data_IF_317949106298
#
_entry.id   IF_317949106298
#
_cell.length_a   1.000
_cell.length_b   1.000
_cell.length_c   1.000
_cell.angle_alpha   90.00
_cell.angle_beta   90.00
_cell.angle_gamma   90.00
#
_symmetry.space_group_name_H-M   'P 1'
#
loop_
_entity.id
_entity.type
_entity.pdbx_description
1 polymer ?
#
# COMPACT_ATOMS: atom_id res chain seq x y z
N UNK A 1 -0.65 1.89 -10.90
CA UNK A 1 -1.17 0.70 -10.12
C UNK A 1 -1.26 1.24 -8.99
N UNK A 2 -2.97 0.88 -8.56
CA UNK A 2 -3.57 1.00 -7.36
C UNK A 2 -2.66 -0.44 -6.57
N UNK A 3 -3.17 0.14 -5.00
CA UNK A 3 -2.54 -1.04 -3.96
C UNK A 3 -3.19 -2.61 -4.25
N UNK A 4 -4.58 -2.10 -4.93
CA UNK A 4 -5.26 -3.70 -5.23
C UNK A 4 -4.48 -4.49 -6.52
N UNK A 5 -3.84 -3.46 -7.39
CA UNK A 5 -3.56 -4.11 -8.22
C UNK A 5 -1.75 -4.62 -7.98
N UNK A 6 -1.21 -3.79 -7.25
CA UNK A 6 -0.18 -3.98 -6.88
C UNK A 6 -0.16 -5.24 -5.70
N UNK A 7 -1.14 -5.64 -4.97
CA UNK A 7 -1.10 -6.87 -4.13
C UNK A 7 -1.51 -7.96 -5.01
N UNK A 8 -1.77 -8.22 -6.17
CA UNK A 8 -2.24 -9.15 -7.12
C UNK A 8 -1.07 -9.58 -7.32
N UNK A 9 -0.53 -9.04 -7.79
CA UNK A 9 1.20 -8.98 -8.50
C UNK A 9 2.13 -9.03 -7.46
N UNK A 10 2.03 -8.58 -6.80
CA UNK A 10 3.21 -9.18 -5.29
C UNK A 10 2.83 -10.57 -4.72
N UNK A 11 1.32 -10.96 -4.35
CA UNK A 11 1.15 -12.09 -3.83
C UNK A 11 1.43 -13.55 -5.11
N UNK A 12 1.29 -12.81 -6.29
CA UNK A 12 1.27 -13.72 -7.64
C UNK A 12 3.49 -14.07 -7.59
N UNK A 13 3.79 -13.19 -7.07
CA UNK A 13 5.28 -13.24 -7.49
C UNK A 13 5.81 -13.93 -5.92
N UNK A 14 5.05 -13.66 -5.13
CA UNK A 14 5.68 -14.36 -3.50
C UNK A 14 4.89 -15.81 -3.30
N UNK A 15 3.91 -16.01 -4.10
CA UNK A 15 3.43 -17.66 -4.02
C UNK A 15 4.42 -18.53 -5.10
N UNK A 16 4.59 -18.12 -6.08
CA UNK A 16 6.06 -18.59 -7.27
C UNK A 16 7.43 -18.73 -6.16
N UNK A 17 7.82 -17.37 -5.22
CA UNK A 17 8.91 -17.69 -4.25
C UNK A 17 8.73 -18.09 -3.49
N UNK A 18 8.01 -18.94 -2.96
CA UNK A 18 7.54 -19.64 -1.69
C UNK A 18 8.51 -19.58 -0.34
N UNK A 19 9.70 -19.65 -0.92
CA UNK A 19 10.98 -20.10 -0.24
C UNK A 19 11.90 -18.28 0.19
N UNK A 20 11.44 -17.32 -0.88
CA UNK A 20 12.17 -16.20 -0.28
C UNK A 20 11.46 -15.24 0.26
N UNK A 21 10.36 -15.22 0.70
CA UNK A 21 9.38 -14.92 1.86
C UNK A 21 8.42 -15.72 2.36
N UNK A 22 9.67 -16.70 3.18
CA UNK A 22 8.85 -17.52 4.21
C UNK A 22 8.36 -17.09 5.88
N UNK A 23 8.64 -15.60 6.43
CA UNK A 23 8.80 -15.00 7.10
C UNK A 23 7.24 -14.16 7.01
N UNK A 24 6.56 -14.19 7.35
CA UNK A 24 4.60 -13.14 7.17
C UNK A 24 5.34 -12.26 7.71
N UNK A 25 6.46 -11.59 8.61
CA UNK A 25 6.86 -10.39 8.62
C UNK A 25 7.41 -9.69 7.75
N UNK A 26 8.39 -10.56 7.13
CA UNK A 26 9.36 -10.38 6.04
C UNK A 26 8.33 -10.00 5.16
N UNK A 27 7.21 -10.84 4.54
CA UNK A 27 6.22 -10.44 3.54
C UNK A 27 5.93 -9.21 3.62
N UNK A 28 5.19 -8.66 5.34
CA UNK A 28 5.08 -7.59 5.40
C UNK A 28 5.86 -6.35 4.72
N UNK A 29 6.93 -6.55 5.16
CA UNK A 29 8.12 -5.30 5.16
C UNK A 29 8.01 -5.27 3.45
N UNK A 30 8.45 -6.17 2.97
CA UNK A 30 8.91 -6.15 1.18
C UNK A 30 7.47 -5.59 0.51
N UNK A 31 6.40 -6.23 1.07
CA UNK A 31 4.60 -5.24 0.57
C UNK A 31 5.20 -3.79 0.75
N UNK A 32 4.99 -3.35 1.73
CA UNK A 32 5.09 -2.05 2.18
C UNK A 32 6.39 -0.99 1.53
N UNK A 33 7.74 -1.75 1.20
CA UNK A 33 8.81 -1.12 1.06
C UNK A 33 8.72 -0.65 -0.40
N UNK A 34 7.65 -1.84 -1.03
CA UNK A 34 7.37 -1.75 -3.03
C UNK A 34 6.56 -0.78 -2.97
N UNK A 35 5.58 -0.22 -2.06
CA UNK A 35 4.86 0.91 -2.49
C UNK A 35 5.07 2.10 -2.74
N UNK A 36 3.94 3.14 -3.40
CA UNK A 36 4.31 4.55 -3.76
C UNK A 36 4.42 5.27 -1.84
N UNK A 37 5.60 6.54 -2.15
CA UNK A 37 6.03 7.25 -0.83
C UNK A 37 5.15 7.87 -0.16
N UNK A 38 4.28 8.11 -0.98
CA UNK A 38 2.43 9.07 -0.36
C UNK A 38 1.98 7.75 0.40
N UNK A 39 1.75 7.02 -0.06
CA UNK A 39 1.28 5.82 0.83
C UNK A 39 2.14 5.15 1.68
N UNK A 40 3.09 5.05 1.99
CA UNK A 40 4.26 4.51 3.02
C UNK A 40 4.05 5.77 3.47
N UNK A 41 3.94 7.47 3.75
CA UNK A 41 4.00 8.21 5.07
C UNK A 41 2.29 7.64 5.43
N UNK A 42 1.76 7.88 5.08
CA UNK A 42 0.61 7.40 5.75
C UNK A 42 0.44 5.60 6.95
N UNK A 43 1.19 5.11 6.16
CA UNK A 43 0.97 3.54 6.80
C UNK A 43 2.26 3.57 7.72
N UNK A 44 3.68 4.23 7.36
CA UNK A 44 4.73 4.13 8.20
C UNK A 44 4.37 4.37 9.91
N UNK A 45 3.49 5.23 10.19
CA UNK A 45 3.45 6.02 11.50
C UNK A 45 3.11 4.58 12.46
N UNK A 46 2.34 3.52 11.93
CA UNK A 46 2.03 2.32 12.77
C UNK A 46 3.11 1.09 12.43
N UNK A 47 4.09 0.81 13.03
CA UNK A 47 4.72 -0.70 12.56
C UNK A 47 3.79 -1.55 12.63
N UNK A 48 3.30 -2.09 11.43
CA UNK A 48 1.68 -3.25 11.11
C UNK A 48 3.13 -4.57 10.99
N UNK A 49 2.99 -5.50 11.69
CA UNK A 49 3.92 -6.60 11.08
C UNK A 49 2.97 -7.77 10.37
N UNK A 50 1.67 -7.62 10.49
CA UNK A 50 0.45 -8.44 10.23
C UNK A 50 0.27 -8.43 8.65
N UNK A 51 0.26 -8.81 7.64
CA UNK A 51 0.29 -8.44 6.24
C UNK A 51 -0.92 -8.30 5.95
N UNK A 52 -1.97 -8.81 6.80
CA UNK A 52 -3.28 -9.04 6.14
C UNK A 52 -4.07 -7.21 6.64
N UNK A 53 -3.66 -6.63 7.69
CA UNK A 53 -3.74 -5.64 8.37
C UNK A 53 -3.12 -4.10 7.63
N UNK A 54 -1.92 -4.79 7.55
CA UNK A 54 -0.91 -3.29 6.40
C UNK A 54 -1.65 -3.06 5.22
N UNK A 55 -1.98 -4.30 4.26
CA UNK A 55 -3.16 -3.99 3.36
C UNK A 55 -4.56 -3.11 3.21
N UNK A 56 -4.96 -4.10 4.09
CA UNK A 56 -6.27 -2.56 4.48
C UNK A 56 -5.96 -1.33 4.92
N UNK A 57 -5.11 -1.22 5.36
CA UNK A 57 -4.52 0.40 6.07
C UNK A 57 -4.15 0.81 4.68
N UNK A 58 -3.38 0.32 3.87
CA UNK A 58 -3.12 0.86 2.68
C UNK A 58 -3.73 1.28 1.94
N UNK A 59 -4.98 0.41 1.31
CA UNK A 59 -6.11 0.58 0.74
C UNK A 59 -6.74 1.88 1.65
N UNK A 60 -7.04 2.03 2.93
CA UNK A 60 -7.54 3.38 2.78
C UNK A 60 -6.70 4.44 2.83
N UNK A 61 -5.58 4.66 3.23
CA UNK A 61 -4.27 5.43 2.46
C UNK A 61 -4.33 6.08 1.10
N UNK A 62 -4.57 4.84 0.46
CA UNK A 62 -4.99 5.02 -1.13
C UNK A 62 -6.03 5.63 -1.37
N UNK A 63 -7.09 5.86 -0.90
CA UNK A 63 -8.32 6.57 -1.08
C UNK A 63 -7.77 7.92 -0.23
N UNK A 64 -7.91 8.33 0.95
CA UNK A 64 -7.52 9.37 1.57
C UNK A 64 -6.67 10.29 0.54
N UNK A 65 -5.88 9.80 0.12
CA UNK A 65 -4.73 10.67 -0.83
C UNK A 65 -5.39 11.13 -2.27
N UNK A 66 -6.46 10.06 -2.73
CA UNK A 66 -7.41 10.19 -4.10
C UNK A 66 -8.10 11.37 -3.42
N UNK A 67 -9.08 11.25 -2.63
CA UNK A 67 -9.92 12.07 -2.08
C UNK A 67 -9.22 13.51 -2.04
N UNK A 68 -7.92 13.98 -1.24
CA UNK A 68 -7.69 14.94 -0.76
C UNK A 68 -7.11 15.57 -2.43
N UNK A 69 -6.63 14.22 -3.56
CA UNK A 69 -5.82 14.90 -4.70
C UNK A 69 -7.31 15.54 -5.49
N UNK A 70 -8.61 15.12 -5.60
CA UNK A 70 -9.59 15.38 -6.37
C UNK A 70 -10.15 16.85 -5.74
N UNK A 71 -9.91 16.66 -4.40
CA UNK A 71 -10.30 18.28 -3.17
C UNK A 71 -9.48 19.23 -3.89
N UNK A 72 -8.24 19.35 -3.86
CA UNK A 72 -7.49 20.15 -5.01
C UNK A 72 -7.54 20.56 -5.73
N UNK A 73 -7.64 19.72 -6.53
CA UNK A 73 -8.04 19.53 -8.18
C UNK A 73 -9.56 20.74 -8.66
N UNK A 74 -10.56 20.20 -7.90
CA UNK A 74 -11.81 21.06 -7.69
C UNK A 74 -11.25 22.19 -7.19
N UNK A 75 -11.00 22.67 -6.35
CA UNK A 75 -10.31 24.05 -5.88
C UNK A 75 -9.69 24.61 -6.87
N UNK A 76 -8.52 24.07 -7.18
CA UNK A 76 -8.39 25.01 -8.20
C UNK A 76 -8.51 25.22 -9.60
N UNK A 77 -9.85 24.39 -9.66
CA UNK A 77 -10.79 24.24 -11.43
C UNK A 77 -11.27 25.51 -10.97
N UNK A 78 -11.86 25.78 -9.60
CA UNK A 78 -12.79 27.01 -9.23
C UNK A 78 -12.21 28.44 -8.94
N UNK A 79 -11.13 28.66 -9.42
CA UNK A 79 -10.13 29.51 -9.07
C UNK A 79 -9.73 30.32 -10.88
#
# INVERSE_FOLDING_TARGET
MSVMEYEAAFTALSDYARHLVADPREKAKKFEDGLRKDIQKQTNVMRIYDYAKLYQRELIAEQNINEDREWHEKTKASL
#
